data_IF_000726038274
#
_entry.id   IF_000726038274
#
_cell.length_a   1.000
_cell.length_b   1.000
_cell.length_c   1.000
_cell.angle_alpha   90.00
_cell.angle_beta   90.00
_cell.angle_gamma   90.00
#
_symmetry.space_group_name_H-M   'P 1'
#
loop_
_entity.id
_entity.type
_entity.pdbx_description
1 polymer ?
#
# COMPACT_ATOMS: atom_id res chain seq x y z
N UNK A 1 -12.04 5.34 -8.86
CA UNK A 1 -11.60 7.34 -8.80
C UNK A 1 -11.67 7.87 -7.04
N UNK A 2 -10.60 8.58 -6.99
CA UNK A 2 -11.51 8.92 -5.35
C UNK A 2 -11.87 10.49 -5.47
N UNK A 3 -12.87 10.30 -4.95
CA UNK A 3 -13.16 12.06 -4.42
C UNK A 3 -13.09 12.51 -3.97
N UNK A 4 -12.05 13.91 -3.51
CA UNK A 4 -12.03 14.28 -2.37
C UNK A 4 -12.46 15.71 -2.05
N UNK A 5 -13.98 15.23 -1.15
CA UNK A 5 -14.95 15.78 -0.25
C UNK A 5 -15.16 15.59 1.55
N UNK A 6 -14.82 14.60 1.40
CA UNK A 6 -14.83 13.91 3.02
C UNK A 6 -14.49 15.29 4.25
N UNK A 7 -15.50 16.02 4.74
CA UNK A 7 -14.76 16.91 5.86
C UNK A 7 -14.09 16.42 6.91
N UNK A 8 -14.00 15.35 7.20
CA UNK A 8 -13.01 14.60 8.50
C UNK A 8 -12.79 13.28 7.64
N UNK A 9 -11.35 13.21 8.26
CA UNK A 9 -10.69 11.75 8.32
C UNK A 9 -11.28 10.96 8.46
N UNK A 10 -11.74 9.86 7.59
CA UNK A 10 -12.03 8.90 8.15
C UNK A 10 -11.33 7.52 8.73
N UNK A 11 -11.32 6.55 9.71
CA UNK A 11 -10.85 5.77 10.14
C UNK A 11 -11.29 4.83 8.98
N UNK A 12 -9.90 4.44 8.31
CA UNK A 12 -10.01 3.46 6.79
C UNK A 12 -9.77 1.44 7.66
N UNK A 13 -10.56 1.03 7.33
CA UNK A 13 -9.96 -0.30 7.67
C UNK A 13 -9.05 -0.51 6.58
N UNK A 14 -7.96 -1.28 6.46
CA UNK A 14 -7.03 -1.60 5.66
C UNK A 14 -7.89 -2.61 4.99
N UNK A 15 -8.72 -3.50 5.19
CA UNK A 15 -9.94 -4.47 4.53
C UNK A 15 -10.43 -3.90 3.23
N UNK A 16 -10.45 -2.26 3.28
CA UNK A 16 -11.10 -1.60 2.18
C UNK A 16 -9.44 -0.80 1.74
N UNK A 17 -9.08 -1.64 0.94
CA UNK A 17 -8.34 -0.62 0.53
C UNK A 17 -8.30 -0.49 -1.14
N UNK A 18 -7.47 0.20 -1.52
CA UNK A 18 -7.36 0.43 -3.02
C UNK A 18 -6.05 -0.61 -4.14
N UNK A 19 -6.44 -1.26 -4.53
CA UNK A 19 -5.17 -2.45 -5.06
C UNK A 19 -4.54 -2.19 -6.25
N UNK A 20 -3.34 -1.57 -6.00
CA UNK A 20 -2.71 -1.68 -7.85
C UNK A 20 -1.81 -2.50 -8.38
N UNK A 21 -1.50 -2.83 -9.31
CA UNK A 21 -0.55 -3.83 -9.73
C UNK A 21 0.71 -2.90 -10.37
N UNK A 22 2.08 -3.38 -10.12
CA UNK A 22 3.14 -2.31 -10.71
C UNK A 22 4.09 -3.94 -11.45
N UNK A 23 4.91 -3.49 -12.54
CA UNK A 23 5.25 -4.91 -13.28
C UNK A 23 6.99 -5.11 -12.44
N UNK A 24 7.53 -4.18 -11.12
CA UNK A 24 8.32 -5.05 -10.49
C UNK A 24 7.93 -4.07 -8.89
N UNK A 25 7.90 -4.74 -7.94
CA UNK A 25 7.27 -4.26 -6.44
C UNK A 25 8.66 -3.62 -5.91
N UNK A 26 9.65 -4.69 -6.18
CA UNK A 26 10.88 -3.74 -5.72
C UNK A 26 11.65 -2.60 -6.16
N UNK A 27 11.93 -2.07 -7.64
CA UNK A 27 11.71 -0.87 -7.73
C UNK A 27 10.30 0.30 -7.57
N UNK A 28 9.29 -0.08 -7.26
CA UNK A 28 8.70 0.47 -6.38
C UNK A 28 8.43 1.11 -4.85
N UNK A 29 8.82 -0.09 -4.10
CA UNK A 29 9.83 0.12 -2.42
C UNK A 29 10.83 0.58 -2.76
N UNK A 30 11.76 1.03 -3.78
CA UNK A 30 13.24 1.37 -3.31
C UNK A 30 12.58 3.40 -3.75
N UNK A 31 11.50 3.53 -4.88
CA UNK A 31 11.07 4.57 -4.72
C UNK A 31 10.29 5.28 -3.64
N UNK A 32 9.88 4.54 -2.94
CA UNK A 32 8.76 4.82 -1.34
C UNK A 32 9.86 5.03 -0.75
N UNK A 33 11.04 4.54 -0.28
CA UNK A 33 12.50 4.71 0.45
C UNK A 33 13.02 5.93 0.66
N UNK A 34 12.93 6.15 -1.00
CA UNK A 34 13.94 7.34 -1.60
C UNK A 34 13.21 8.35 -1.37
N UNK A 35 11.67 8.61 -0.88
CA UNK A 35 10.55 9.30 -0.58
C UNK A 35 10.13 9.43 1.19
N UNK A 36 11.28 8.73 1.44
CA UNK A 36 10.32 8.48 2.57
C UNK A 36 9.19 8.16 3.26
N UNK A 37 8.47 7.51 2.40
CA UNK A 37 6.88 7.17 2.45
C UNK A 37 7.14 5.88 3.56
N UNK A 38 6.59 5.52 4.20
CA UNK A 38 6.34 4.38 5.50
C UNK A 38 5.64 3.38 4.82
N UNK A 39 5.67 2.28 4.85
CA UNK A 39 5.09 1.17 4.06
C UNK A 39 4.85 0.12 5.27
N UNK A 40 4.14 -0.66 5.23
CA UNK A 40 3.86 -1.87 6.40
C UNK A 40 4.13 -3.43 5.17
N UNK A 41 3.31 -4.46 5.86
CA UNK A 41 3.27 -5.39 5.67
C UNK A 41 1.43 -5.66 5.57
N UNK A 42 0.89 -7.51 5.63
CA UNK A 42 -0.37 -7.40 6.14
C UNK A 42 -0.35 -7.47 7.79
N UNK A 43 0.64 -8.03 8.31
CA UNK A 43 0.53 -7.62 9.79
C UNK A 43 0.58 -6.33 10.05
N UNK A 44 0.89 -5.49 9.51
CA UNK A 44 1.54 -4.37 10.43
C UNK A 44 2.94 -4.07 10.46
N UNK A 45 4.08 -5.16 10.00
CA UNK A 45 5.05 -4.65 10.58
C UNK A 45 5.71 -3.19 9.16
N UNK A 46 6.25 -2.49 10.38
CA UNK A 46 6.82 -1.28 9.17
C UNK A 46 8.31 -1.65 8.43
N UNK A 47 7.82 -1.33 7.17
CA UNK A 47 9.21 -1.79 6.04
C UNK A 47 8.79 -2.76 5.39
N UNK A 48 7.39 -3.53 6.31
CA UNK A 48 7.20 -5.00 5.87
C UNK A 48 6.99 -5.23 4.50
N UNK A 49 7.17 -6.48 4.08
CA UNK A 49 6.46 -6.72 2.80
C UNK A 49 5.64 -8.73 2.68
N UNK A 50 4.65 -8.29 2.31
CA UNK A 50 3.87 -9.51 2.81
C UNK A 50 4.34 -10.59 1.34
N UNK A 51 4.51 -11.43 1.22
CA UNK A 51 4.61 -12.86 0.43
C UNK A 51 3.95 -13.53 0.41
N UNK A 52 3.13 -14.05 -0.42
CA UNK A 52 2.22 -14.44 -0.40
C UNK A 52 2.49 -16.04 -1.18
N UNK A 53 1.92 -17.27 -1.08
CA UNK A 53 2.19 -18.39 -1.50
C UNK A 53 2.02 -18.63 -2.62
N UNK A 54 1.57 -17.45 -4.09
CA UNK A 54 1.43 -18.07 -5.44
C UNK A 54 2.67 -17.36 -6.30
N UNK A 55 3.65 -16.15 -4.66
CA UNK A 55 5.01 -15.39 -5.16
C UNK A 55 4.73 -14.28 -5.37
N UNK A 56 2.99 -13.71 -4.85
CA UNK A 56 3.30 -12.11 -5.53
C UNK A 56 4.21 -11.52 -4.10
N UNK A 57 4.07 -10.05 -4.46
CA UNK A 57 4.58 -9.48 -2.87
C UNK A 57 4.15 -8.47 -3.29
N UNK A 58 3.18 -8.36 -1.80
CA UNK A 58 2.76 -6.69 -1.87
C UNK A 58 2.87 -5.90 -0.32
N UNK A 59 2.64 -5.03 -0.60
CA UNK A 59 2.92 -3.58 0.63
C UNK A 59 1.61 -3.02 0.93
N UNK A 60 1.29 -2.20 1.90
CA UNK A 60 0.69 -1.16 2.36
C UNK A 60 0.90 -0.18 2.97
N UNK A 61 -0.08 0.61 2.50
CA UNK A 61 0.41 2.45 3.10
C UNK A 61 -0.83 3.67 2.92
N UNK A 62 -0.80 4.18 3.57
CA UNK A 62 -1.77 5.30 3.67
C UNK A 62 -1.60 6.33 2.45
N UNK A 63 -2.40 6.56 1.60
CA UNK A 63 -2.17 8.28 1.77
C UNK A 63 -2.38 9.44 2.29
N UNK A 64 -2.24 11.07 1.73
CA UNK A 64 -2.55 11.81 2.94
C UNK A 64 -3.99 11.97 3.59
N UNK A 65 -5.07 11.26 2.98
CA UNK A 65 -6.38 11.38 3.09
C UNK A 65 -6.82 10.34 4.06
N UNK A 66 -5.78 9.23 4.54
CA UNK A 66 -5.68 8.18 5.54
C UNK A 66 -6.58 7.01 4.57
N UNK A 67 -6.66 6.70 3.50
CA UNK A 67 -6.83 5.27 2.59
C UNK A 67 -5.59 4.81 2.67
N UNK A 68 -6.02 3.46 2.31
CA UNK A 68 -5.23 2.00 2.79
C UNK A 68 -5.19 2.15 0.73
N UNK A 69 -3.94 1.61 0.70
CA UNK A 69 -3.40 1.34 -0.59
C UNK A 69 -2.51 0.43 -0.54
N UNK A 70 -3.21 -0.91 -1.73
CA UNK A 70 -2.21 -1.99 -1.69
C UNK A 70 -1.40 -1.93 -3.00
N UNK A 71 -0.14 -2.25 -2.79
CA UNK A 71 0.34 -2.25 -4.20
C UNK A 71 1.51 -3.62 -4.40
N UNK A 72 0.79 -4.50 -5.63
CA UNK A 72 1.82 -6.00 -5.82
C UNK A 72 1.97 -5.71 -6.79
N UNK A 73 2.88 -7.05 -7.52
CA UNK A 73 3.19 -7.48 -8.61
C UNK A 73 2.65 -8.33 -9.29
N UNK A 74 1.16 -8.63 -8.86
CA UNK A 74 0.46 -9.81 -9.58
C UNK A 74 0.22 -9.27 -11.43
N UNK A 75 0.21 -10.00 -11.85
CA UNK A 75 0.29 -10.47 -13.19
C UNK A 75 -1.25 -10.12 -13.72
#
# INVERSE_FOLDING_TARGET
HLIQGAKAVAVHDKNEHLCFSVPSIELFIKKMKSQNIAFEDWAGKSNGITNRADGVKQVYFKDPDGHWLEVNDDK
#
